data_IF_768643437498
#
_entry.id   IF_768643437498
#
_cell.length_a   1.000
_cell.length_b   1.000
_cell.length_c   1.000
_cell.angle_alpha   90.00
_cell.angle_beta   90.00
_cell.angle_gamma   90.00
#
_symmetry.space_group_name_H-M   'P 1'
#
loop_
_entity.id
_entity.type
_entity.pdbx_description
1 polymer ?
#
# COMPACT_ATOMS: atom_id res chain seq x y z
N UNK A 1 -4.96 28.61 15.52
CA UNK A 1 -5.01 27.32 16.30
C UNK A 1 -5.44 27.54 17.58
N UNK A 2 -6.37 26.50 18.20
CA UNK A 2 -6.75 27.22 19.33
C UNK A 2 -5.54 26.63 20.62
N UNK A 3 -5.46 28.02 21.77
CA UNK A 3 -4.32 27.77 22.79
C UNK A 3 -3.89 26.41 23.14
N UNK A 4 -5.22 25.74 24.00
CA UNK A 4 -5.43 24.43 24.66
C UNK A 4 -6.13 23.67 23.48
N UNK A 5 -5.50 22.01 23.37
CA UNK A 5 -6.61 21.00 23.16
C UNK A 5 -7.38 21.09 23.66
N UNK A 6 -8.35 19.69 23.21
CA UNK A 6 -9.68 18.92 23.15
C UNK A 6 -9.46 17.99 24.62
N UNK A 7 -9.96 17.87 24.83
CA UNK A 7 -10.10 16.38 25.63
C UNK A 7 -10.08 15.63 24.80
N UNK A 8 -9.84 14.18 25.76
CA UNK A 8 -9.58 12.94 24.37
C UNK A 8 -11.06 12.56 24.29
N UNK A 9 -12.03 12.77 25.06
CA UNK A 9 -13.80 12.19 25.15
C UNK A 9 -13.74 13.05 23.90
N UNK A 10 -13.77 14.16 23.92
CA UNK A 10 -14.21 15.34 22.96
C UNK A 10 -13.61 14.43 21.42
N UNK A 11 -12.11 14.92 21.38
CA UNK A 11 -11.76 14.48 20.04
C UNK A 11 -12.41 12.88 19.30
N UNK A 12 -12.56 11.88 20.77
CA UNK A 12 -12.81 10.54 20.48
C UNK A 12 -14.55 10.83 19.94
N UNK A 13 -15.60 11.40 20.24
CA UNK A 13 -16.64 11.99 20.14
C UNK A 13 -16.52 12.71 18.84
N UNK A 14 -15.76 13.53 18.57
CA UNK A 14 -15.76 14.19 16.74
C UNK A 14 -15.31 13.10 15.58
N UNK A 15 -14.34 11.98 16.27
CA UNK A 15 -14.21 10.47 15.19
C UNK A 15 -14.95 10.06 15.29
N UNK A 16 -15.91 9.68 16.35
CA UNK A 16 -17.38 8.57 16.04
C UNK A 16 -18.19 9.23 15.46
N UNK A 17 -18.56 10.72 14.95
CA UNK A 17 -19.48 11.51 14.47
C UNK A 17 -18.85 11.48 12.87
N UNK A 18 -17.54 11.47 12.67
CA UNK A 18 -17.58 11.39 11.20
C UNK A 18 -17.49 9.91 10.75
N UNK A 19 -17.24 8.93 11.81
CA UNK A 19 -16.97 7.36 10.75
C UNK A 19 -18.22 6.94 10.64
N UNK A 20 -20.02 8.05 11.25
CA UNK A 20 -20.83 7.68 11.10
C UNK A 20 -21.71 8.34 10.24
N UNK A 21 -20.44 9.03 9.55
CA UNK A 21 -20.80 9.43 7.81
C UNK A 21 -20.58 8.42 6.66
N UNK A 22 -19.79 7.70 7.28
CA UNK A 22 -19.40 6.74 5.98
C UNK A 22 -20.09 5.92 6.07
N UNK A 23 -19.67 5.43 4.05
CA UNK A 23 -20.85 4.22 4.09
C UNK A 23 -20.07 2.69 4.65
N UNK A 24 -21.04 2.20 5.60
CA UNK A 24 -20.36 0.46 5.89
C UNK A 24 -20.65 -0.17 4.88
N UNK A 25 -19.32 -1.18 5.12
CA UNK A 25 -19.05 -1.95 3.79
C UNK A 25 -19.85 -3.37 3.39
N UNK A 26 -20.91 -3.47 4.52
CA UNK A 26 -22.25 -4.24 4.31
C UNK A 26 -23.32 -4.13 3.10
N UNK A 27 -22.74 -2.66 2.60
CA UNK A 27 -23.63 -1.60 1.47
C UNK A 27 -23.13 -1.62 0.55
N UNK A 28 -21.60 -1.24 0.67
CA UNK A 28 -21.13 -1.17 -0.47
C UNK A 28 -20.79 -2.84 -1.34
N UNK A 29 -21.56 -2.13 -2.35
CA UNK A 29 -21.15 -4.00 -3.86
C UNK A 29 -19.82 -3.38 -4.73
N UNK A 30 -19.42 -2.20 -4.95
CA UNK A 30 -18.42 -2.22 -6.37
C UNK A 30 -16.94 -1.24 -5.76
N UNK A 31 -16.75 -1.73 -4.21
CA UNK A 31 -15.05 -1.46 -4.31
C UNK A 31 -14.23 -2.87 -4.18
N UNK A 32 -13.30 -2.15 -4.61
CA UNK A 32 -11.86 -3.58 -4.24
C UNK A 32 -11.40 -3.67 -2.71
N UNK A 33 -12.06 -2.92 -1.90
CA UNK A 33 -11.39 -3.35 -0.38
C UNK A 33 -12.59 -3.71 0.33
N UNK A 34 -12.31 -4.25 1.26
CA UNK A 34 -13.36 -5.02 2.39
C UNK A 34 -12.58 -4.94 3.60
N UNK A 35 -13.35 -4.80 4.72
CA UNK A 35 -13.07 -5.29 6.35
C UNK A 35 -12.22 -6.06 6.19
N UNK A 36 -10.96 -5.84 6.73
CA UNK A 36 -9.83 -6.57 7.21
C UNK A 36 -10.29 -8.05 8.16
N UNK A 37 -9.09 -8.68 7.52
CA UNK A 37 -9.46 -9.67 8.60
C UNK A 37 -8.89 -9.44 10.35
N UNK A 38 -9.56 -10.10 11.18
CA UNK A 38 -9.37 -9.63 12.62
C UNK A 38 -7.83 -9.32 12.78
N UNK A 39 -7.26 -11.43 12.22
CA UNK A 39 -5.88 -11.00 13.20
C UNK A 39 -5.01 -9.89 12.45
N UNK A 40 -5.09 -9.42 11.13
CA UNK A 40 -4.42 -8.67 10.32
C UNK A 40 -4.54 -7.22 10.92
N UNK A 41 -5.98 -6.51 11.70
CA UNK A 41 -5.66 -5.38 12.62
C UNK A 41 -5.06 -5.24 14.09
N UNK A 42 -5.22 -6.70 14.63
CA UNK A 42 -4.28 -6.97 15.42
C UNK A 42 -2.66 -6.55 15.64
N UNK A 43 -2.39 -7.40 13.83
CA UNK A 43 -1.12 -7.12 13.41
C UNK A 43 -0.36 -5.77 13.55
N UNK A 44 -1.73 -4.92 12.63
CA UNK A 44 -1.42 -3.46 12.33
C UNK A 44 -1.31 -2.91 13.72
N UNK A 45 -2.12 -2.58 14.64
CA UNK A 45 -2.22 -2.17 15.97
C UNK A 45 -0.76 -2.12 16.68
N UNK A 46 -0.32 -3.59 16.60
CA UNK A 46 0.69 -4.35 17.66
C UNK A 46 2.82 -3.44 16.99
N UNK A 47 2.36 -3.71 15.60
CA UNK A 47 3.34 -2.99 14.82
C UNK A 47 3.06 -1.39 14.41
N UNK A 48 2.20 -0.29 14.70
CA UNK A 48 1.99 0.79 14.51
C UNK A 48 2.98 1.40 14.33
N UNK A 49 3.94 1.38 15.56
CA UNK A 49 4.85 2.60 15.29
C UNK A 49 6.23 1.67 14.63
N UNK A 50 6.26 0.78 13.86
CA UNK A 50 7.47 0.24 13.34
C UNK A 50 7.47 1.04 11.55
N UNK A 51 8.39 1.21 11.57
CA UNK A 51 9.06 2.02 10.46
C UNK A 51 9.89 1.43 8.97
N UNK A 52 9.47 0.78 7.90
CA UNK A 52 9.96 0.26 7.05
C UNK A 52 11.45 0.73 5.90
N UNK A 53 11.00 2.54 6.42
CA UNK A 53 12.13 3.27 6.05
C UNK A 53 13.60 3.33 6.97
N UNK A 54 13.54 2.89 7.64
CA UNK A 54 14.32 2.44 8.90
C UNK A 54 14.53 0.96 9.50
N UNK A 55 14.57 0.35 8.02
CA UNK A 55 14.41 -1.54 9.13
C UNK A 55 15.65 -1.99 9.58
N UNK A 56 16.85 -1.04 9.69
CA UNK A 56 17.90 -1.35 10.55
C UNK A 56 17.56 -1.30 11.89
N UNK A 57 16.61 -0.41 12.52
CA UNK A 57 16.25 -0.47 13.67
C UNK A 57 14.60 -1.71 13.76
N UNK A 58 14.01 -2.08 13.16
CA UNK A 58 12.76 -3.00 12.95
C UNK A 58 12.85 -3.81 12.00
N UNK A 59 13.94 -4.66 12.66
CA UNK A 59 14.70 -5.98 11.81
C UNK A 59 13.42 -6.61 12.01
N UNK A 60 12.94 -7.29 13.22
CA UNK A 60 11.58 -8.19 13.17
C UNK A 60 10.52 -7.62 12.32
N UNK A 61 10.10 -6.27 11.95
CA UNK A 61 9.22 -6.25 10.88
C UNK A 61 9.83 -6.27 9.57
N UNK A 62 11.36 -6.34 9.12
CA UNK A 62 11.74 -6.45 7.35
C UNK A 62 11.75 -7.98 7.45
N UNK A 63 12.08 -9.16 8.87
CA UNK A 63 12.22 -10.68 8.62
C UNK A 63 10.64 -10.83 8.32
N UNK A 64 9.45 -10.22 8.76
CA UNK A 64 7.86 -10.53 8.01
C UNK A 64 8.21 -10.11 6.65
N UNK A 65 8.32 -8.76 6.75
CA UNK A 65 8.30 -8.50 4.94
C UNK A 65 8.96 -9.20 4.40
N UNK A 66 9.90 -9.93 4.65
CA UNK A 66 11.01 -11.11 3.69
C UNK A 66 10.14 -12.05 3.61
N UNK A 67 9.99 -12.72 4.67
CA UNK A 67 8.82 -13.87 4.65
C UNK A 67 7.22 -13.78 3.88
N UNK A 68 6.60 -12.85 3.47
CA UNK A 68 5.65 -12.28 2.67
C UNK A 68 6.41 -12.25 1.29
N UNK A 69 7.19 -11.55 0.92
CA UNK A 69 7.49 -11.76 -0.38
C UNK A 69 7.99 -13.43 -0.78
N UNK A 70 8.55 -13.61 -0.11
CA UNK A 70 8.44 -15.50 -0.48
C UNK A 70 7.38 -16.06 -1.00
N UNK A 71 6.59 -15.67 0.64
CA UNK A 71 4.94 -16.48 0.53
C UNK A 71 4.63 -16.40 -0.75
N UNK A 72 4.62 -14.80 -1.46
CA UNK A 72 3.93 -14.63 -2.36
C UNK A 72 4.89 -14.76 -3.78
N UNK A 73 6.04 -14.94 -3.90
CA UNK A 73 6.67 -15.45 -4.55
C UNK A 73 6.38 -16.48 -4.67
N UNK A 74 6.27 -17.58 -4.28
CA UNK A 74 5.98 -19.17 -4.06
C UNK A 74 4.63 -18.92 -4.52
N UNK A 75 3.96 -18.35 -4.13
CA UNK A 75 2.40 -18.67 -4.70
C UNK A 75 2.19 -18.23 -6.62
N UNK A 76 3.04 -17.41 -6.75
CA UNK A 76 3.07 -16.98 -7.83
C UNK A 76 4.17 -17.40 -8.96
N UNK A 77 4.74 -18.94 -8.16
CA UNK A 77 5.25 -19.58 -9.43
C UNK A 77 7.35 -19.10 -9.34
N UNK A 78 7.79 -18.13 -8.39
CA UNK A 78 9.03 -17.75 -8.88
C UNK A 78 9.57 -17.91 -6.80
N UNK A 79 10.14 -18.86 -6.62
CA UNK A 79 10.74 -19.46 -5.35
C UNK A 79 11.92 -17.75 -5.27
N UNK A 80 12.76 -17.20 -5.98
CA UNK A 80 13.37 -15.85 -5.84
C UNK A 80 13.00 -14.65 -5.97
N UNK A 81 11.46 -14.55 -6.00
CA UNK A 81 11.07 -13.41 -5.82
C UNK A 81 11.66 -12.71 -5.45
N UNK A 82 11.97 -11.57 -5.59
CA UNK A 82 12.60 -10.00 -5.05
C UNK A 82 11.82 -8.80 -4.98
N UNK A 83 11.55 -7.91 -3.95
CA UNK A 83 10.39 -7.07 -3.81
C UNK A 83 10.15 -6.47 -2.03
N UNK A 84 9.33 -5.68 -1.88
CA UNK A 84 8.96 -4.82 -0.67
C UNK A 84 7.57 -4.83 -1.00
N UNK A 85 7.08 -4.84 -0.03
CA UNK A 85 5.40 -4.40 0.42
C UNK A 85 5.72 -2.69 0.53
N UNK A 86 4.83 -2.62 -0.59
CA UNK A 86 4.60 -1.26 -1.05
C UNK A 86 3.32 -0.67 -0.39
N UNK A 87 2.46 0.33 -1.05
CA UNK A 87 1.40 0.91 0.33
C UNK A 87 0.16 0.60 -0.80
N UNK A 88 0.50 -0.01 -2.16
CA UNK A 88 -0.67 -0.55 -2.57
C UNK A 88 -0.34 -0.68 -4.68
N UNK A 89 -1.21 -1.47 -4.74
CA UNK A 89 -0.77 -1.72 -6.59
C UNK A 89 -0.55 -0.26 -7.46
N UNK A 90 -1.07 0.96 -6.83
CA UNK A 90 -0.10 2.16 -7.52
C UNK A 90 1.40 2.00 -7.76
N UNK A 91 1.55 2.29 -6.87
CA UNK A 91 3.24 1.99 -6.44
C UNK A 91 3.78 1.07 -6.32
N UNK A 92 3.23 -0.20 -6.80
CA UNK A 92 3.89 -1.20 -6.99
C UNK A 92 4.22 -1.20 -9.05
N UNK A 93 2.61 -0.80 -9.33
CA UNK A 93 3.15 -0.36 -11.10
C UNK A 93 4.19 0.58 -11.40
N UNK A 94 4.32 2.00 -10.51
CA UNK A 94 5.08 2.83 -10.43
C UNK A 94 6.76 1.75 -10.47
N UNK A 95 6.88 1.28 -9.72
CA UNK A 95 8.11 0.50 -9.26
C UNK A 95 8.69 -0.26 -10.33
N UNK A 96 7.49 -1.21 -10.77
CA UNK A 96 7.66 -1.90 -12.28
C UNK A 96 8.22 -1.36 -13.31
N UNK A 97 7.46 -0.60 -13.51
CA UNK A 97 7.58 0.41 -14.73
C UNK A 97 8.94 1.11 -15.14
N UNK A 98 8.81 1.92 -13.93
CA UNK A 98 10.55 2.53 -13.33
C UNK A 98 11.74 1.64 -13.58
N UNK A 99 11.97 0.18 -13.03
CA UNK A 99 12.51 -0.84 -13.04
C UNK A 99 12.59 -1.29 -14.60
N UNK A 100 11.37 -1.43 -15.43
CA UNK A 100 11.70 -1.94 -16.86
C UNK A 100 12.30 -0.59 -17.55
N UNK A 101 12.21 0.47 -17.22
CA UNK A 101 12.63 1.48 -17.98
C UNK A 101 14.11 1.94 -18.11
N UNK A 102 14.65 1.93 -16.42
CA UNK A 102 15.68 1.98 -15.98
C UNK A 102 16.63 0.66 -17.06
N UNK A 103 16.32 -0.69 -16.65
CA UNK A 103 16.92 -1.68 -16.99
C UNK A 103 16.82 -1.82 -18.74
N UNK A 104 15.82 -1.17 -19.13
CA UNK A 104 15.60 -1.09 -21.10
C UNK A 104 16.99 -0.41 -22.19
N UNK A 105 17.88 0.98 -20.96
CA UNK A 105 18.46 1.27 -21.65
C UNK A 105 17.81 2.37 -22.73
N UNK A 106 16.93 2.38 -23.20
CA UNK A 106 16.55 3.13 -23.97
C UNK A 106 16.33 4.75 -24.17
N UNK A 107 16.35 5.68 -25.21
CA UNK A 107 16.41 6.84 -24.71
C UNK A 107 14.94 6.97 -24.55
N UNK A 108 13.90 6.63 -25.20
CA UNK A 108 12.50 7.00 -25.40
C UNK A 108 11.53 5.78 -25.67
N UNK A 109 11.69 5.33 -24.17
CA UNK A 109 10.94 3.72 -23.98
C UNK A 109 9.48 4.08 -24.12
N UNK A 110 8.41 3.15 -25.05
CA UNK A 110 7.87 3.38 -25.34
C UNK A 110 6.81 2.08 -24.30
N UNK A 111 5.83 2.06 -23.64
CA UNK A 111 4.96 0.93 -22.89
C UNK A 111 3.74 0.76 -23.70
N UNK A 112 3.60 -0.77 -23.99
CA UNK A 112 2.43 -1.25 -24.47
C UNK A 112 1.16 -1.32 -23.33
N UNK A 113 -0.22 -1.10 -23.47
CA UNK A 113 -0.98 -1.16 -22.40
C UNK A 113 -2.11 -1.95 -23.16
N UNK A 114 -3.55 -2.62 -22.09
CA UNK A 114 -4.69 -2.70 -22.70
C UNK A 114 -5.26 -1.42 -22.30
N UNK A 115 -6.49 -1.52 -23.80
CA UNK A 115 -7.43 -0.19 -22.72
C UNK A 115 -7.92 -0.80 -21.40
N UNK A 116 -8.18 -1.80 -21.03
CA UNK A 116 -8.87 -1.77 -19.68
C UNK A 116 -7.28 -1.62 -18.69
N UNK A 117 -6.58 -1.26 -19.21
CA UNK A 117 -5.49 -1.08 -17.79
C UNK A 117 -5.73 0.03 -16.56
N UNK A 118 -5.48 -0.15 -15.21
CA UNK A 118 -5.66 0.56 -14.27
C UNK A 118 -5.58 2.46 -14.43
N UNK A 119 -6.13 3.04 -14.43
CA UNK A 119 -5.34 4.72 -14.57
C UNK A 119 -4.65 4.82 -14.06
N UNK A 120 -3.63 4.41 -12.94
CA UNK A 120 -2.47 4.08 -12.24
C UNK A 120 -1.04 4.15 -13.57
N UNK A 121 -1.66 3.53 -14.58
CA UNK A 121 -0.52 3.58 -16.13
C UNK A 121 -0.56 5.28 -16.75
N UNK A 122 -1.45 5.81 -16.82
CA UNK A 122 -1.47 7.11 -17.23
C UNK A 122 -0.56 8.03 -16.32
N UNK A 123 -0.86 7.77 -15.09
CA UNK A 123 0.04 8.59 -13.84
C UNK A 123 1.04 8.61 -14.02
N UNK A 124 1.71 6.93 -14.13
CA UNK A 124 3.09 6.80 -14.62
C UNK A 124 3.48 7.47 -15.36
N UNK A 125 3.30 7.54 -17.16
CA UNK A 125 3.00 7.64 -18.32
C UNK A 125 3.87 9.57 -17.95
N UNK A 126 2.84 10.28 -17.03
CA UNK A 126 3.00 11.46 -16.63
C UNK A 126 4.43 11.67 -15.71
N UNK A 127 4.48 10.30 -14.48
CA UNK A 127 5.50 10.78 -13.50
C UNK A 127 6.31 10.40 -14.52
N UNK A 128 7.02 9.29 -15.22
CA UNK A 128 8.06 8.69 -16.00
C UNK A 128 8.73 9.31 -17.08
N UNK A 129 7.82 10.41 -18.04
CA UNK A 129 8.12 10.36 -19.42
C UNK A 129 8.47 9.59 -20.42
#
# INVERSE_FOLDING_TARGET
MNLKGHSEKEVLSQLKNAMQKDTSYDKVMSAMCTQPHPIAVKAHMQFIASNMGDFGLFQGTKELEDKVIKMMGGMLGDGNACGYITTGGTESNIQALRTARNMSKKKRPNMIVPFSAHFSFDKIADLLG
#
